data_IF_630200494133
#
_entry.id   IF_630200494133
#
_cell.length_a   1.000
_cell.length_b   1.000
_cell.length_c   1.000
_cell.angle_alpha   90.00
_cell.angle_beta   90.00
_cell.angle_gamma   90.00
#
_symmetry.space_group_name_H-M   'P 1'
#
loop_
_entity.id
_entity.type
_entity.pdbx_description
1 polymer ?
#
# COMPACT_ATOMS: atom_id res chain seq x y z
N UNK A 1 -12.27 -17.63 -1.77
CA UNK A 1 -12.23 -15.78 -1.20
C UNK A 1 -10.93 -15.57 -0.73
N UNK A 2 -9.86 -15.09 -1.13
CA UNK A 2 -8.39 -14.82 -1.04
C UNK A 2 -8.61 -13.27 -0.38
N UNK A 3 -8.45 -12.73 1.29
CA UNK A 3 -8.23 -11.82 1.95
C UNK A 3 -7.45 -10.60 1.28
N UNK A 4 -6.63 -10.98 0.42
CA UNK A 4 -5.88 -9.50 -0.51
C UNK A 4 -7.12 -9.58 -1.57
N UNK A 5 -7.23 -10.35 -1.73
CA UNK A 5 -8.80 -10.10 -3.26
C UNK A 5 -9.79 -9.05 -2.75
N UNK A 6 -10.28 -9.30 -1.71
CA UNK A 6 -11.18 -7.94 -1.25
C UNK A 6 -10.24 -6.70 -1.02
N UNK A 7 -9.06 -6.81 -0.67
CA UNK A 7 -7.99 -5.34 -0.64
C UNK A 7 -7.84 -4.73 -1.72
N UNK A 8 -7.79 -5.83 -2.86
CA UNK A 8 -7.32 -5.12 -3.75
C UNK A 8 -8.40 -4.47 -4.39
N UNK A 9 -9.31 -5.07 -4.83
CA UNK A 9 -11.36 -5.05 -5.11
C UNK A 9 -11.50 -3.45 -4.52
N UNK A 10 -10.82 -3.28 -2.92
CA UNK A 10 -11.38 -1.98 -2.19
C UNK A 10 -10.57 -0.56 -2.86
N UNK A 11 -9.26 -0.93 -2.68
CA UNK A 11 -8.19 -0.33 -3.65
C UNK A 11 -9.07 0.41 -4.96
N UNK A 12 -9.14 -0.74 -5.52
CA UNK A 12 -9.79 -0.30 -7.51
C UNK A 12 -11.19 0.33 -7.07
N UNK A 13 -12.21 0.45 -6.15
CA UNK A 13 -13.51 1.23 -6.13
C UNK A 13 -13.01 2.44 -5.20
N UNK A 14 -11.95 2.37 -5.00
CA UNK A 14 -11.41 4.14 -3.85
C UNK A 14 -10.95 4.48 -5.16
N UNK A 15 -10.52 4.45 -6.55
CA UNK A 15 -10.09 4.63 -7.82
C UNK A 15 -8.21 4.83 -7.62
N UNK A 16 -7.73 3.79 -6.49
CA UNK A 16 -6.24 3.42 -6.90
C UNK A 16 -6.39 1.91 -8.15
N UNK A 17 -4.97 2.57 -8.94
CA UNK A 17 -4.68 1.55 -9.79
C UNK A 17 -3.52 0.93 -8.63
N UNK A 18 -3.51 -0.58 -8.79
CA UNK A 18 -2.63 -1.07 -8.01
C UNK A 18 -1.32 -2.21 -8.72
N UNK A 19 -0.71 -2.77 -8.30
CA UNK A 19 0.36 -3.58 -9.03
C UNK A 19 0.99 -4.38 -7.38
N UNK A 20 1.44 -5.49 -7.90
CA UNK A 20 1.79 -6.91 -7.21
C UNK A 20 2.58 -7.67 -8.12
N UNK A 21 3.70 -7.64 -7.66
CA UNK A 21 5.04 -8.17 -8.04
C UNK A 21 5.80 -9.17 -6.69
N UNK A 22 6.18 -10.31 -6.94
CA UNK A 22 7.21 -11.38 -6.25
C UNK A 22 8.85 -11.19 -6.59
N UNK A 23 9.34 -10.84 -5.54
CA UNK A 23 11.15 -10.98 -5.72
C UNK A 23 11.15 -12.27 -5.07
N UNK A 24 13.12 -12.64 -5.29
CA UNK A 24 13.34 -13.44 -4.19
C UNK A 24 14.94 -12.17 -3.68
N UNK A 25 14.72 -12.40 -2.07
CA UNK A 25 16.10 -11.70 -1.46
C UNK A 25 17.68 -12.31 -1.47
N UNK A 26 18.35 -12.10 -1.01
CA UNK A 26 19.45 -12.30 -1.12
C UNK A 26 19.47 -13.81 -0.20
N UNK A 27 18.02 -13.99 0.62
CA UNK A 27 18.86 -15.22 1.87
C UNK A 27 17.70 -16.17 1.12
N UNK A 28 17.17 -15.98 -0.07
CA UNK A 28 16.23 -16.82 -0.74
C UNK A 28 14.69 -16.86 -0.23
N UNK A 29 14.14 -15.70 0.47
CA UNK A 29 13.12 -15.54 0.98
C UNK A 29 11.89 -14.41 -0.30
N UNK A 30 10.71 -15.13 -0.25
CA UNK A 30 10.04 -14.46 -1.29
C UNK A 30 9.45 -12.74 -0.52
N UNK A 31 9.89 -12.36 -1.50
CA UNK A 31 9.36 -10.66 -0.56
C UNK A 31 8.35 -10.09 -1.89
N UNK A 32 6.72 -9.68 -1.21
CA UNK A 32 6.21 -9.23 -2.10
C UNK A 32 6.32 -7.61 -1.77
N UNK A 33 5.93 -7.34 -3.39
CA UNK A 33 6.13 -5.64 -3.43
C UNK A 33 4.76 -5.27 -4.44
N UNK A 34 3.98 -4.94 -3.62
CA UNK A 34 3.18 -4.04 -3.82
C UNK A 34 3.01 -2.57 -4.29
N UNK A 35 2.11 -2.24 -4.91
CA UNK A 35 1.96 -0.75 -5.25
C UNK A 35 0.69 -0.15 -5.43
N UNK A 36 0.38 1.04 -5.67
CA UNK A 36 -0.83 1.39 -5.45
C UNK A 36 -0.68 3.10 -5.83
N UNK A 37 -1.31 3.27 -6.83
CA UNK A 37 -0.91 4.94 -7.63
C UNK A 37 -2.50 5.61 -7.91
N UNK A 38 -2.65 6.63 -8.31
CA UNK A 38 -3.82 7.43 -8.45
C UNK A 38 -3.10 8.99 -9.52
N UNK A 39 -4.28 9.51 -10.05
CA UNK A 39 -3.82 10.31 -10.84
C UNK A 39 -3.50 11.15 -10.11
N UNK A 40 -3.54 11.65 -8.83
CA UNK A 40 -3.33 12.89 -8.03
C UNK A 40 -2.09 13.07 -7.58
N UNK A 41 -0.78 11.95 -8.58
CA UNK A 41 0.32 12.09 -8.01
C UNK A 41 0.82 11.47 -7.22
N UNK A 42 0.13 10.86 -6.21
CA UNK A 42 0.01 9.69 -5.15
C UNK A 42 0.81 8.60 -5.57
N UNK A 43 1.95 7.72 -4.78
CA UNK A 43 2.09 6.42 -5.07
C UNK A 43 2.72 5.83 -4.01
N UNK A 44 2.25 4.65 -3.98
CA UNK A 44 2.71 3.58 -2.40
C UNK A 44 3.43 2.67 -3.01
N UNK A 45 4.33 2.73 -2.32
CA UNK A 45 5.04 0.73 -2.72
C UNK A 45 5.39 0.46 -0.99
N UNK A 46 4.95 -0.78 -0.65
CA UNK A 46 4.73 -1.52 0.14
C UNK A 46 5.86 -2.97 0.00
N UNK A 47 6.64 -3.72 0.95
CA UNK A 47 7.14 -4.53 0.78
C UNK A 47 6.95 -5.27 2.03
N UNK A 48 6.54 -6.79 1.84
CA UNK A 48 6.46 -7.64 2.88
C UNK A 48 7.31 -9.02 2.29
N UNK A 49 6.96 -10.16 3.22
CA UNK A 49 7.40 -11.39 3.16
C UNK A 49 6.18 -12.46 3.41
N UNK A 50 4.89 -11.53 3.52
CA UNK A 50 3.85 -12.25 3.29
C UNK A 50 2.70 -11.15 2.30
N UNK A 51 2.16 -11.77 1.19
CA UNK A 51 1.34 -10.46 0.37
C UNK A 51 0.13 -10.09 1.27
N UNK A 52 -0.47 -11.03 1.93
CA UNK A 52 -1.62 -10.44 2.81
C UNK A 52 -1.03 -9.08 3.29
N UNK A 53 -0.08 -9.52 3.95
CA UNK A 53 0.41 -8.03 4.97
C UNK A 53 0.99 -6.79 3.72
N UNK A 54 1.21 -6.76 2.96
CA UNK A 54 1.75 -5.72 2.28
C UNK A 54 0.50 -5.07 1.68
N UNK A 55 -0.54 -5.90 1.35
CA UNK A 55 -2.16 -5.03 1.09
C UNK A 55 -2.71 -4.55 2.18
N UNK A 56 -2.85 -5.02 3.03
CA UNK A 56 -3.15 -4.38 4.49
C UNK A 56 -2.60 -3.06 4.78
N UNK A 57 -1.28 -3.27 5.07
CA UNK A 57 -0.32 -1.88 4.74
C UNK A 57 -0.87 -0.67 3.63
N UNK A 58 -0.67 -1.39 2.54
CA UNK A 58 -1.41 -0.61 1.11
C UNK A 58 -2.68 -0.04 1.80
N UNK A 59 -3.92 -0.66 2.30
CA UNK A 59 -5.16 0.03 2.34
C UNK A 59 -4.84 0.70 3.55
N UNK A 60 -4.47 0.59 4.73
CA UNK A 60 -3.56 1.80 5.70
C UNK A 60 -3.42 3.09 5.49
N UNK A 61 -2.26 2.94 5.24
CA UNK A 61 -1.83 3.96 4.20
C UNK A 61 -3.02 4.94 3.08
N UNK A 62 -3.82 4.41 2.32
CA UNK A 62 -4.22 4.80 1.69
C UNK A 62 -5.38 5.21 2.40
N UNK A 63 -6.12 4.63 3.05
CA UNK A 63 -7.50 5.23 4.06
C UNK A 63 -6.89 6.49 5.10
N UNK A 64 -5.56 6.61 5.79
CA UNK A 64 -5.10 7.63 6.63
C UNK A 64 -5.21 8.71 5.64
N UNK A 65 -4.79 8.63 3.98
CA UNK A 65 -4.58 9.47 3.13
C UNK A 65 -6.02 10.37 2.94
N UNK A 66 -7.03 8.82 2.91
CA UNK A 66 -8.52 9.65 2.75
C UNK A 66 -9.01 10.84 3.41
N UNK A 67 -8.52 9.57 5.03
CA UNK A 67 -9.22 10.71 6.43
C UNK A 67 -8.12 12.29 6.50
N UNK A 68 -6.89 11.87 5.95
CA UNK A 68 -6.05 13.20 5.83
C UNK A 68 -6.47 14.59 5.16
N UNK A 69 -7.33 13.88 3.96
CA UNK A 69 -7.95 14.63 2.65
C UNK A 69 -8.87 15.25 3.36
N UNK A 70 -9.98 14.59 3.77
CA UNK A 70 -10.99 15.17 4.62
C UNK A 70 -11.11 15.98 5.96
N UNK A 71 -10.36 15.65 6.74
CA UNK A 71 -9.91 16.63 7.83
C UNK A 71 -9.17 17.72 7.58
N UNK A 72 -8.52 18.06 6.00
CA UNK A 72 -7.99 19.60 6.04
C UNK A 72 -6.58 19.88 6.74
N UNK A 73 -6.12 18.81 7.61
CA UNK A 73 -4.91 19.49 8.40
C UNK A 73 -4.10 19.08 7.72
N UNK A 74 -3.08 20.46 7.31
CA UNK A 74 -1.69 20.07 6.94
C UNK A 74 -0.61 19.56 7.42
N UNK A 75 -0.77 18.75 8.28
CA UNK A 75 0.00 17.76 8.68
C UNK A 75 0.31 16.85 7.73
N UNK A 76 2.03 17.39 7.07
CA UNK A 76 3.12 16.73 6.76
C UNK A 76 3.23 15.10 7.51
N UNK A 77 2.47 14.50 7.69
CA UNK A 77 2.83 12.73 7.63
C UNK A 77 3.24 12.06 6.66
N UNK A 78 4.87 12.24 6.73
CA UNK A 78 5.56 11.66 6.15
C UNK A 78 5.34 10.16 5.90
N UNK A 79 4.67 9.83 5.04
CA UNK A 79 4.58 7.96 5.11
C UNK A 79 5.71 7.16 4.92
N UNK A 80 6.65 7.44 4.71
CA UNK A 80 7.85 7.19 4.76
C UNK A 80 9.32 6.54 6.18
N UNK A 81 8.17 7.25 7.10
CA UNK A 81 8.84 6.86 8.27
C UNK A 81 8.59 5.51 9.02
N UNK A 82 7.54 4.58 8.56
CA UNK A 82 7.64 2.88 8.62
C UNK A 82 8.54 2.31 7.38
N UNK A 83 9.23 2.57 6.76
CA UNK A 83 10.32 2.02 5.76
C UNK A 83 11.51 1.61 6.25
N UNK A 84 11.95 2.23 7.56
CA UNK A 84 13.63 1.85 8.53
C UNK A 84 13.35 0.88 9.06
N UNK A 85 13.35 -0.03 9.69
CA UNK A 85 14.22 -1.36 10.39
C UNK A 85 14.27 -2.38 9.97
#
# INVERSE_FOLDING_TARGET
MNYWEVIADSLSKAGWSWGCVSAIDSQGRTLWIVDAHRDNGKRFVVRSDEMLSAFLELERITHALALSALLGDDTDVDPLLCQES
#
